data_IF_290266232344
#
_entry.id   IF_290266232344
#
_cell.length_a   1.000
_cell.length_b   1.000
_cell.length_c   1.000
_cell.angle_alpha   90.00
_cell.angle_beta   90.00
_cell.angle_gamma   90.00
#
_symmetry.space_group_name_H-M   'P 1'
#
loop_
_entity.id
_entity.type
_entity.pdbx_description
1 polymer ?
#
# COMPACT_ATOMS: atom_id res chain seq x y z
N UNK A 1 -25.56 1.33 -9.08
CA UNK A 1 -24.75 1.64 -8.14
C UNK A 1 -22.87 2.09 -8.44
N UNK A 2 -22.68 3.35 -7.87
CA UNK A 2 -21.37 3.91 -8.38
C UNK A 2 -20.58 3.23 -7.08
N UNK A 3 -19.34 2.27 -7.69
CA UNK A 3 -18.25 1.22 -7.29
C UNK A 3 -17.68 2.57 -6.26
N UNK A 4 -17.58 2.83 -4.78
CA UNK A 4 -16.45 3.68 -4.36
C UNK A 4 -15.79 2.83 -3.17
N UNK A 5 -14.27 2.98 -3.42
CA UNK A 5 -13.12 1.85 -2.62
C UNK A 5 -12.16 2.93 -2.14
N UNK A 6 -12.67 2.97 -0.74
CA UNK A 6 -11.62 4.19 -0.03
C UNK A 6 -10.40 2.77 0.93
N UNK A 7 -9.37 3.12 0.57
CA UNK A 7 -8.04 2.63 0.95
C UNK A 7 -7.29 3.04 2.29
N UNK A 8 -6.83 2.61 2.90
CA UNK A 8 -5.72 2.90 4.32
C UNK A 8 -4.62 2.34 3.80
N UNK A 9 -3.38 3.20 3.55
CA UNK A 9 -2.13 2.38 3.06
C UNK A 9 -0.65 2.97 4.34
N UNK A 10 -0.05 2.13 4.55
CA UNK A 10 0.47 2.60 5.23
C UNK A 10 2.17 3.89 4.69
N UNK A 11 2.73 4.10 5.51
CA UNK A 11 3.67 4.59 4.97
C UNK A 11 4.85 4.36 3.76
N UNK A 12 5.07 2.74 4.12
CA UNK A 12 5.72 1.74 3.17
C UNK A 12 4.85 0.75 2.61
N UNK A 13 3.94 1.11 2.45
CA UNK A 13 2.87 0.59 1.48
C UNK A 13 2.06 -0.38 1.31
N UNK A 14 2.05 -0.88 2.69
CA UNK A 14 0.68 -1.59 2.74
C UNK A 14 -0.71 -1.68 3.02
N UNK A 15 -1.94 -2.14 2.13
CA UNK A 15 -3.02 -1.88 2.29
C UNK A 15 -3.72 -2.69 3.28
N UNK A 16 -3.78 -1.85 4.46
CA UNK A 16 -4.12 -2.19 5.72
C UNK A 16 -5.93 -2.31 6.03
N UNK A 17 -6.54 -1.43 5.20
CA UNK A 17 -7.95 -1.27 5.71
C UNK A 17 -8.74 -0.96 3.81
N UNK A 18 -9.57 -2.31 3.41
CA UNK A 18 -10.69 -1.71 2.59
C UNK A 18 -11.80 -1.55 2.47
N UNK A 19 -12.37 -0.35 2.31
CA UNK A 19 -13.75 0.76 3.21
C UNK A 19 -14.61 0.46 1.79
N UNK A 20 -15.37 0.24 1.21
CA UNK A 20 -16.37 0.10 0.16
C UNK A 20 -17.42 -1.03 -0.40
N UNK A 21 -17.46 -1.16 -1.56
CA UNK A 21 -18.71 -1.66 -2.17
C UNK A 21 -17.59 -3.17 -2.01
N UNK A 22 -16.26 -3.33 -2.92
CA UNK A 22 -15.42 -4.15 -2.95
C UNK A 22 -15.05 -5.41 -1.56
N UNK A 23 -15.48 -4.21 -0.44
CA UNK A 23 -15.19 -5.12 1.11
C UNK A 23 -16.23 -5.41 1.27
N UNK A 24 -17.74 -5.09 0.73
CA UNK A 24 -18.45 -5.34 1.55
C UNK A 24 -19.03 -4.34 2.59
N UNK A 25 -18.20 -3.41 2.83
CA UNK A 25 -18.92 -2.05 4.29
C UNK A 25 -19.96 -1.14 3.65
N UNK A 26 -20.38 -1.07 4.70
CA UNK A 26 -21.16 0.44 4.74
C UNK A 26 -20.44 1.44 4.45
N UNK A 27 -21.29 2.81 3.62
CA UNK A 27 -20.95 3.86 3.89
C UNK A 27 -21.04 4.42 5.27
N UNK A 28 -20.51 5.37 6.05
CA UNK A 28 -20.80 6.17 6.75
C UNK A 28 -19.62 6.57 7.93
N UNK A 29 -19.58 7.01 8.56
CA UNK A 29 -18.00 7.41 10.09
C UNK A 29 -17.39 6.24 10.26
N UNK A 30 -16.37 6.71 10.36
CA UNK A 30 -14.91 5.71 10.52
C UNK A 30 -14.14 6.51 11.03
N UNK A 31 -13.43 5.75 12.38
CA UNK A 31 -12.95 6.65 13.18
C UNK A 31 -11.44 6.03 12.69
N UNK A 32 -10.67 6.89 12.32
CA UNK A 32 -8.89 6.30 12.07
C UNK A 32 -8.08 6.66 13.44
N UNK A 33 -7.65 5.54 13.99
CA UNK A 33 -6.61 5.86 15.05
C UNK A 33 -5.67 4.99 15.61
N UNK A 34 -4.45 5.90 15.29
CA UNK A 34 -3.11 4.66 15.44
C UNK A 34 -3.31 4.18 16.91
N UNK A 35 -2.36 3.61 17.18
CA UNK A 35 -2.20 3.33 18.46
C UNK A 35 -1.45 2.47 19.12
N UNK A 36 -0.59 2.24 20.53
CA UNK A 36 0.86 2.15 20.86
C UNK A 36 0.68 1.06 20.97
N UNK A 37 2.26 0.59 20.39
CA UNK A 37 2.58 -0.40 20.59
C UNK A 37 1.79 -1.99 21.02
N UNK A 38 1.08 -3.13 20.46
CA UNK A 38 0.93 -4.19 21.37
C UNK A 38 -0.42 -4.15 21.89
N UNK A 39 -1.22 -3.26 21.56
CA UNK A 39 -2.70 -3.20 21.09
C UNK A 39 -2.22 -4.01 19.87
N UNK A 40 -4.53 -3.86 19.54
CA UNK A 40 -4.76 -4.40 17.70
C UNK A 40 -3.85 -4.63 16.99
N UNK A 41 -3.82 -5.52 15.77
CA UNK A 41 -3.17 -5.40 14.82
C UNK A 41 -3.55 -4.25 13.58
N UNK A 42 -2.68 -3.46 12.51
CA UNK A 42 -3.21 -2.63 11.96
C UNK A 42 -4.59 -3.69 10.96
N UNK A 43 -5.59 -2.57 10.66
CA UNK A 43 -6.62 -3.36 9.77
C UNK A 43 -8.09 -2.61 10.01
N UNK A 44 -8.97 -2.82 9.14
CA UNK A 44 -10.05 -2.53 9.57
C UNK A 44 -11.38 -3.22 10.59
N UNK A 45 -11.93 -2.62 11.73
CA UNK A 45 -12.84 -3.18 12.05
C UNK A 45 -14.10 -2.43 12.63
N UNK A 46 -15.01 -4.06 12.09
CA UNK A 46 -16.58 -3.04 11.97
C UNK A 46 -17.45 -3.13 13.31
N UNK A 47 -18.16 -2.50 13.50
CA UNK A 47 -19.23 -2.47 14.69
C UNK A 47 -19.87 -3.68 14.32
N UNK A 48 -20.47 -3.97 12.92
CA UNK A 48 -21.52 -5.70 12.58
C UNK A 48 -20.48 -6.58 13.47
N UNK A 49 -19.38 -6.24 13.39
CA UNK A 49 -18.57 -8.29 13.66
C UNK A 49 -18.48 -7.87 15.16
N UNK A 50 -18.01 -9.45 15.89
CA UNK A 50 -17.99 -9.09 17.03
C UNK A 50 -16.87 -8.94 17.38
N UNK A 51 -16.17 -7.88 17.05
CA UNK A 51 -14.98 -7.48 17.87
C UNK A 51 -15.71 -6.04 18.77
N UNK A 52 -15.05 -7.05 20.37
CA UNK A 52 -15.30 -5.61 21.22
C UNK A 52 -14.48 -4.53 21.08
N UNK A 53 -14.42 -3.53 20.86
CA UNK A 53 -14.38 -2.37 21.05
C UNK A 53 -13.69 -1.95 22.30
N UNK A 54 -12.86 -1.68 23.38
CA UNK A 54 -13.01 -0.94 24.84
C UNK A 54 -13.67 0.54 23.98
N UNK A 55 -14.68 1.28 24.92
CA UNK A 55 -15.52 2.71 25.08
C UNK A 55 -16.18 3.23 24.01
N UNK A 56 -17.60 1.62 23.89
CA UNK A 56 -18.37 1.91 23.24
C UNK A 56 -18.64 2.64 21.83
N UNK A 57 -17.41 2.92 20.90
CA UNK A 57 -17.46 3.27 19.48
C UNK A 57 -18.39 3.11 18.80
N UNK A 58 -19.17 1.83 18.57
CA UNK A 58 -20.35 1.37 17.63
C UNK A 58 -22.01 2.11 18.41
N UNK A 59 -22.00 2.82 19.46
CA UNK A 59 -23.28 3.24 20.56
C UNK A 59 -22.55 4.66 20.10
N UNK A 60 -21.41 5.12 19.52
CA UNK A 60 -21.83 6.55 19.24
C UNK A 60 -21.68 7.38 17.93
N UNK A 61 -22.12 5.58 17.21
CA UNK A 61 -22.59 6.42 15.83
C UNK A 61 -21.30 5.61 14.51
N UNK A 62 -20.75 5.11 15.11
CA UNK A 62 -19.24 4.78 14.03
C UNK A 62 -19.75 3.50 13.25
N UNK A 63 -18.96 3.77 12.38
CA UNK A 63 -19.63 2.26 11.30
C UNK A 63 -18.34 1.05 11.83
N UNK A 64 -16.84 1.51 11.85
CA UNK A 64 -15.90 1.01 12.51
C UNK A 64 -14.56 1.50 12.66
N UNK A 65 -13.56 1.13 13.28
CA UNK A 65 -12.40 1.81 13.55
C UNK A 65 -11.29 1.07 12.31
N UNK A 66 -10.22 2.15 11.97
CA UNK A 66 -9.48 2.06 10.61
C UNK A 66 -8.34 2.14 11.48
N UNK A 67 -7.23 1.30 11.89
CA UNK A 67 -6.12 1.14 12.75
C UNK A 67 -4.64 1.07 11.84
N UNK A 68 -4.24 2.04 11.51
CA UNK A 68 -2.93 1.96 11.18
C UNK A 68 -1.73 1.56 11.77
N UNK A 69 -0.50 0.90 11.67
CA UNK A 69 0.65 0.82 12.01
C UNK A 69 1.16 1.64 12.66
N UNK A 70 1.48 2.82 12.40
CA UNK A 70 1.92 4.14 12.48
C UNK A 70 0.70 5.64 12.06
N UNK A 71 1.58 6.91 12.46
CA UNK A 71 0.35 7.96 12.26
C UNK A 71 0.60 8.18 10.82
N UNK A 72 1.59 7.93 10.34
CA UNK A 72 2.20 8.53 8.58
C UNK A 72 1.22 7.45 7.89
N UNK A 73 0.31 7.76 6.53
CA UNK A 73 -0.13 6.82 5.65
C UNK A 73 -1.10 7.79 4.39
N UNK A 74 -1.69 6.94 3.47
CA UNK A 74 -2.39 7.71 2.76
C UNK A 74 -3.69 7.06 2.58
N UNK A 75 -4.78 8.06 2.51
CA UNK A 75 -6.47 7.70 2.42
C UNK A 75 -6.41 7.65 0.88
N UNK A 76 -6.70 6.37 0.27
CA UNK A 76 -7.04 6.77 -0.74
C UNK A 76 -8.49 6.59 -1.41
N UNK A 77 -8.97 7.32 -2.22
CA UNK A 77 -10.77 6.84 -2.72
C UNK A 77 -10.47 6.58 -4.13
N UNK A 78 -11.12 5.66 -4.68
CA UNK A 78 -11.46 5.47 -6.29
C UNK A 78 -12.99 5.04 -6.24
N UNK A 79 -13.47 5.92 -7.76
CA UNK A 79 -14.61 5.75 -7.96
C UNK A 79 -15.13 5.45 -8.97
N UNK A 80 -15.64 4.42 -9.52
CA UNK A 80 -16.30 4.15 -11.02
C UNK A 80 -17.13 4.84 -11.66
N UNK A 81 -16.75 5.36 -12.57
CA UNK A 81 -17.05 5.80 -13.76
C UNK A 81 -17.80 5.41 -15.10
N UNK A 82 -18.58 5.40 -15.36
CA UNK A 82 -19.14 4.60 -16.53
C UNK A 82 -18.88 6.00 -17.60
N UNK A 83 -18.34 5.64 -18.71
CA UNK A 83 -18.55 6.62 -19.70
C UNK A 83 -19.56 6.85 -20.28
N UNK A 84 -20.79 7.47 -19.65
CA UNK A 84 -22.06 8.02 -19.98
C UNK A 84 -22.83 9.03 -20.09
N UNK A 85 -21.96 9.98 -19.76
CA UNK A 85 -22.08 11.53 -19.57
C UNK A 85 -22.21 11.58 -17.82
N UNK A 86 -23.22 11.06 -17.58
CA UNK A 86 -24.29 11.46 -16.25
C UNK A 86 -23.51 10.84 -15.02
N UNK A 87 -22.43 10.02 -14.90
CA UNK A 87 -21.50 9.50 -13.87
C UNK A 87 -20.43 10.48 -13.13
N UNK A 88 -19.94 11.33 -13.70
CA UNK A 88 -19.34 12.45 -13.55
C UNK A 88 -19.91 13.35 -12.32
N UNK A 89 -20.99 13.70 -12.39
CA UNK A 89 -21.45 14.11 -11.62
C UNK A 89 -21.80 13.50 -10.15
N UNK A 90 -22.77 12.58 -10.39
CA UNK A 90 -22.63 11.30 -9.59
C UNK A 90 -21.54 11.41 -8.58
N UNK A 91 -20.32 11.48 -9.25
CA UNK A 91 -18.79 10.82 -8.54
C UNK A 91 -18.49 12.35 -7.59
N UNK A 92 -18.55 13.60 -8.21
CA UNK A 92 -18.51 14.97 -7.90
C UNK A 92 -19.49 15.31 -6.24
N UNK A 93 -20.98 14.64 -6.39
CA UNK A 93 -21.59 14.57 -5.21
C UNK A 93 -20.92 13.68 -4.90
N UNK A 94 -20.52 12.42 -4.62
CA UNK A 94 -20.51 11.35 -3.65
C UNK A 94 -18.89 12.34 -3.01
N UNK A 95 -17.67 13.03 -4.25
CA UNK A 95 -16.38 13.46 -3.38
C UNK A 95 -17.04 14.82 -2.39
N UNK A 96 -17.82 15.65 -2.63
CA UNK A 96 -18.71 16.59 -1.75
C UNK A 96 -19.20 16.37 -0.65
N UNK A 97 -19.51 14.84 -0.42
CA UNK A 97 -19.95 14.33 0.66
C UNK A 97 -18.61 13.29 1.69
N UNK A 98 -17.75 13.69 1.31
CA UNK A 98 -16.93 12.88 1.37
C UNK A 98 -15.79 13.74 2.34
N UNK A 99 -15.50 13.42 3.42
CA UNK A 99 -14.58 14.26 4.78
C UNK A 99 -13.78 13.60 5.52
N UNK A 100 -12.50 14.26 6.20
CA UNK A 100 -12.03 13.93 6.82
C UNK A 100 -11.47 15.16 7.89
N UNK A 101 -12.03 14.72 9.22
CA UNK A 101 -12.00 15.92 10.07
C UNK A 101 -11.02 15.57 11.19
N UNK A 102 -10.28 16.13 11.95
CA UNK A 102 -9.30 15.51 12.88
C UNK A 102 -10.45 15.61 14.14
N UNK A 103 -10.40 14.42 15.14
CA UNK A 103 -10.96 14.58 16.53
C UNK A 103 -9.28 14.86 17.54
N UNK A 104 -9.63 16.60 18.04
CA UNK A 104 -8.70 15.97 19.76
C UNK A 104 -8.82 14.44 20.55
N UNK A 105 -8.37 14.25 20.33
CA UNK A 105 -7.90 13.13 21.12
C UNK A 105 -7.03 13.34 22.68
N UNK A 106 -7.00 13.45 23.63
CA UNK A 106 -5.85 13.45 25.07
C UNK A 106 -5.00 12.18 24.78
N UNK A 107 -3.96 12.27 24.19
CA UNK A 107 -2.90 10.99 23.88
C UNK A 107 -2.23 11.55 24.46
N UNK A 108 -1.82 10.52 25.83
CA UNK A 108 -0.20 10.78 26.43
C UNK A 108 0.44 9.99 25.85
N UNK A 109 1.80 10.60 25.53
CA UNK A 109 2.81 10.08 24.97
C UNK A 109 3.47 11.39 23.41
N UNK A 110 4.32 10.64 22.53
CA UNK A 110 5.31 11.41 21.61
C UNK A 110 4.45 11.70 20.66
N UNK A 111 3.82 12.62 20.48
CA UNK A 111 3.23 12.78 19.11
C UNK A 111 4.35 13.22 17.48
N UNK A 112 4.21 12.26 16.68
CA UNK A 112 4.63 12.19 15.35
C UNK A 112 4.39 13.66 14.82
N UNK A 113 5.34 14.56 14.63
CA UNK A 113 5.26 15.82 13.92
C UNK A 113 4.10 15.20 12.70
N UNK A 114 3.35 16.65 12.03
CA UNK A 114 2.82 16.83 11.03
C UNK A 114 3.87 16.65 9.91
N UNK A 115 3.28 15.85 8.86
CA UNK A 115 3.98 15.70 7.74
C UNK A 115 4.00 17.36 6.89
N UNK A 116 4.94 18.13 6.87
CA UNK A 116 5.11 19.12 6.09
C UNK A 116 6.33 19.25 5.19
N UNK A 117 6.42 19.99 4.51
CA UNK A 117 6.84 20.03 3.06
C UNK A 117 8.30 20.33 3.37
N UNK A 118 8.89 20.60 4.56
CA UNK A 118 10.25 20.93 5.21
C UNK A 118 11.04 19.48 5.55
N UNK A 119 10.23 18.58 5.37
CA UNK A 119 10.50 17.02 5.40
C UNK A 119 11.52 16.54 4.08
N UNK A 120 10.45 17.58 3.19
CA UNK A 120 11.01 17.15 1.82
C UNK A 120 11.84 18.16 1.28
N UNK A 121 12.45 18.79 1.90
CA UNK A 121 13.23 20.04 1.81
C UNK A 121 14.46 20.16 0.39
N UNK A 122 14.83 20.83 0.05
CA UNK A 122 15.97 21.04 -1.21
C UNK A 122 16.96 21.02 -0.72
N UNK A 123 17.41 20.45 0.39
CA UNK A 123 18.67 20.16 1.34
C UNK A 123 18.97 18.67 1.33
N UNK A 124 18.15 17.70 0.79
CA UNK A 124 18.17 16.32 0.50
C UNK A 124 19.38 15.84 -0.16
N UNK A 125 20.21 15.14 -0.66
CA UNK A 125 20.91 14.22 -1.13
C UNK A 125 20.18 14.63 -2.56
N UNK A 126 21.14 14.55 -3.85
CA UNK A 126 20.59 14.50 -4.94
C UNK A 126 20.36 12.77 -5.62
N UNK A 127 22.06 11.93 -4.58
CA UNK A 127 21.84 11.02 -4.74
C UNK A 127 20.78 10.01 -4.60
N UNK A 128 19.78 9.08 -4.99
CA UNK A 128 18.80 8.15 -5.26
C UNK A 128 18.53 7.43 -3.47
N UNK A 129 19.99 6.68 -3.62
CA UNK A 129 19.60 5.85 -2.35
C UNK A 129 19.88 6.85 -1.06
N UNK A 130 20.66 7.88 -1.09
CA UNK A 130 20.90 8.91 0.39
C UNK A 130 19.60 9.98 0.30
N UNK A 131 19.27 9.58 -0.36
CA UNK A 131 17.64 10.60 -0.82
C UNK A 131 16.73 9.71 0.34
N UNK A 132 16.54 8.49 -0.33
CA UNK A 132 15.66 7.87 0.54
C UNK A 132 16.16 7.30 1.91
N UNK A 133 16.95 7.02 2.43
CA UNK A 133 17.94 7.35 3.51
C UNK A 133 17.12 8.54 4.15
N UNK A 134 17.76 10.02 4.25
CA UNK A 134 17.88 10.91 4.39
C UNK A 134 15.70 11.11 4.60
N UNK A 135 15.03 10.35 3.82
CA UNK A 135 13.48 10.81 3.95
C UNK A 135 12.62 9.37 5.12
N UNK A 136 13.63 8.38 4.76
CA UNK A 136 13.03 7.56 6.06
C UNK A 136 13.73 7.86 7.47
N UNK A 137 14.85 8.44 7.83
CA UNK A 137 15.22 9.09 9.16
C UNK A 137 14.48 9.08 9.97
N UNK A 138 13.93 10.72 9.41
CA UNK A 138 12.64 11.54 10.33
C UNK A 138 11.29 10.75 11.17
N UNK A 139 11.17 9.68 10.05
CA UNK A 139 10.10 9.06 10.03
C UNK A 139 9.98 8.06 10.50
N UNK A 140 11.12 7.23 10.81
CA UNK A 140 11.43 6.13 11.28
C UNK A 140 10.64 6.00 13.07
N UNK A 141 11.14 6.95 13.56
CA UNK A 141 10.52 6.07 14.93
C UNK A 141 8.98 6.05 15.74
N UNK A 142 8.59 6.62 13.92
CA UNK A 142 6.96 7.13 14.29
C UNK A 142 6.07 5.71 13.53
N UNK A 143 7.12 5.05 12.87
CA UNK A 143 6.56 4.41 11.84
C UNK A 143 7.03 2.81 12.10
N UNK A 144 6.62 1.97 13.10
CA UNK A 144 7.11 0.47 13.20
C UNK A 144 6.92 -0.20 12.21
N UNK A 145 7.18 -1.32 12.14
CA UNK A 145 7.33 -2.86 11.45
C UNK A 145 5.45 -2.74 11.72
N UNK A 146 4.85 -3.43 10.06
CA UNK A 146 3.50 -3.59 10.02
C UNK A 146 3.01 -4.56 11.39
N UNK A 147 4.27 -5.48 11.31
CA UNK A 147 4.18 -6.83 12.24
C UNK A 147 4.97 -6.73 13.46
N UNK A 148 4.23 -6.21 14.40
CA UNK A 148 5.02 -5.35 15.75
C UNK A 148 6.13 -6.71 16.02
N UNK A 149 5.82 -8.21 15.70
CA UNK A 149 6.97 -8.73 16.38
C UNK A 149 8.16 -8.73 15.20
N UNK A 150 7.86 -8.26 14.46
CA UNK A 150 9.47 -8.06 13.37
C UNK A 150 10.03 -6.83 13.83
N UNK A 151 9.79 -5.62 15.03
CA UNK A 151 9.99 -4.54 15.26
C UNK A 151 11.77 -4.43 15.66
N UNK A 152 12.02 -5.65 16.49
CA UNK A 152 13.48 -5.57 16.69
C UNK A 152 14.47 -6.17 15.70
N UNK A 153 14.07 -6.84 14.70
CA UNK A 153 14.54 -6.95 12.86
C UNK A 153 14.64 -5.82 11.82
N UNK A 154 13.88 -4.85 12.07
CA UNK A 154 13.61 -3.36 11.56
C UNK A 154 14.44 -2.64 12.16
N UNK A 155 13.92 -2.42 13.74
CA UNK A 155 14.91 -1.44 14.31
C UNK A 155 16.71 -1.68 14.29
N UNK A 156 17.08 -3.36 14.22
CA UNK A 156 18.22 -3.45 13.81
C UNK A 156 19.02 -3.29 12.74
N UNK A 157 17.66 -3.26 11.00
CA UNK A 157 18.23 -2.93 9.63
C UNK A 157 18.28 -2.03 9.79
N UNK A 158 17.89 -0.89 10.35
CA UNK A 158 17.22 0.92 10.35
C UNK A 158 18.70 1.47 10.70
N UNK A 159 18.84 0.43 12.10
CA UNK A 159 20.68 0.99 12.66
C UNK A 159 21.41 0.61 11.95
N UNK A 160 21.50 -0.33 10.80
CA UNK A 160 23.13 -0.81 10.34
C UNK A 160 22.85 -0.21 8.89
N UNK A 161 21.64 0.56 8.67
CA UNK A 161 21.68 1.38 7.23
C UNK A 161 21.94 2.78 7.89
N UNK A 162 22.44 2.78 9.04
CA UNK A 162 22.55 4.52 9.74
C UNK A 162 21.25 5.47 10.56
N UNK A 163 20.26 4.78 10.77
CA UNK A 163 19.33 5.38 11.11
C UNK A 163 19.29 5.32 12.46
N UNK A 164 19.55 6.52 13.23
CA UNK A 164 19.46 6.81 14.28
C UNK A 164 19.24 8.06 15.26
N UNK A 165 17.98 7.87 15.69
CA UNK A 165 17.32 8.92 16.22
C UNK A 165 16.42 9.98 15.99
N UNK A 166 15.97 9.24 14.77
CA UNK A 166 15.22 10.43 13.82
C UNK A 166 16.42 11.01 12.66
N UNK A 167 17.47 10.65 12.55
CA UNK A 167 18.57 10.84 11.90
C UNK A 167 19.35 10.33 11.06
N UNK A 168 19.91 10.51 9.90
CA UNK A 168 20.57 9.49 9.01
C UNK A 168 21.86 10.07 9.22
N UNK A 169 23.38 9.19 9.54
CA UNK A 169 24.35 8.76 9.70
C UNK A 169 25.10 8.09 8.33
N UNK A 170 25.61 8.48 7.52
CA UNK A 170 26.05 7.57 6.68
C UNK A 170 27.05 6.57 7.31
N UNK A 171 26.68 5.10 6.72
CA UNK A 171 27.64 4.49 7.33
C UNK A 171 28.04 2.95 6.54
N UNK A 172 27.42 3.04 5.19
CA UNK A 172 27.55 2.63 4.07
C UNK A 172 28.28 2.76 2.98
N UNK A 173 29.46 2.34 3.18
CA UNK A 173 30.75 2.84 2.15
C UNK A 173 30.53 2.91 0.85
N UNK A 174 29.16 2.23 0.23
CA UNK A 174 29.15 2.16 -1.12
C UNK A 174 27.73 1.88 -1.42
N UNK A 175 26.47 2.82 -1.38
CA UNK A 175 25.41 2.99 -1.05
C UNK A 175 25.15 2.64 -3.29
N UNK A 176 25.98 3.36 -3.95
CA UNK A 176 25.71 3.06 -5.08
C UNK A 176 25.12 1.33 -5.69
N UNK A 177 26.78 0.81 -5.50
CA UNK A 177 26.90 -0.42 -5.68
C UNK A 177 25.38 -1.17 -4.65
N UNK A 178 24.79 -0.66 -3.43
CA UNK A 178 23.86 -1.13 -2.78
C UNK A 178 22.79 -1.23 -3.92
N UNK A 179 22.48 0.23 -3.92
CA UNK A 179 21.23 0.57 -5.25
C UNK A 179 21.25 -0.44 -6.74
N UNK A 180 22.33 -0.68 -7.06
CA UNK A 180 22.41 -1.15 -8.61
C UNK A 180 22.17 -2.65 -8.39
N UNK A 181 22.55 -3.54 -6.45
CA UNK A 181 22.19 -4.77 -6.63
C UNK A 181 20.03 -4.34 -5.78
N UNK A 182 19.55 -3.41 -5.56
CA UNK A 182 18.73 -3.44 -5.32
C UNK A 182 17.66 -3.63 -6.48
N UNK A 183 18.00 -2.50 -7.58
CA UNK A 183 17.43 -2.43 -8.95
C UNK A 183 17.75 -3.83 -9.79
N UNK A 184 18.58 -4.60 -9.45
CA UNK A 184 18.53 -6.15 -10.04
C UNK A 184 17.78 -6.85 -9.61
N UNK A 185 17.97 -6.62 -8.24
CA UNK A 185 16.84 -7.77 -7.22
C UNK A 185 15.38 -7.36 -8.28
N UNK A 186 14.73 -5.90 -8.26
CA UNK A 186 13.40 -5.74 -8.85
C UNK A 186 13.21 -5.70 -10.20
N UNK A 187 14.47 -5.77 -10.79
CA UNK A 187 14.48 -6.10 -12.57
C UNK A 187 13.64 -7.57 -12.59
N UNK A 188 14.78 -8.69 -11.79
CA UNK A 188 14.28 -10.01 -11.85
C UNK A 188 13.62 -10.90 -10.70
N UNK A 189 12.78 -9.77 -9.76
CA UNK A 189 11.74 -10.35 -9.63
C UNK A 189 11.41 -11.72 -9.19
N UNK A 190 10.62 -11.87 -10.39
CA UNK A 190 9.99 -12.94 -10.69
C UNK A 190 10.63 -14.06 -10.75
N UNK A 191 11.80 -14.16 -11.24
CA UNK A 191 13.06 -15.03 -11.83
C UNK A 191 13.35 -15.36 -10.26
N UNK A 192 13.75 -14.25 -9.51
CA UNK A 192 14.47 -14.08 -8.34
C UNK A 192 13.71 -15.14 -6.95
N UNK A 193 12.21 -14.94 -7.10
CA UNK A 193 10.94 -15.28 -5.76
C UNK A 193 9.83 -15.38 -6.99
N UNK A 194 9.99 -16.91 -7.35
CA UNK A 194 9.10 -17.55 -8.62
C UNK A 194 7.59 -17.75 -6.78
N UNK A 195 7.80 -17.87 -6.28
CA UNK A 195 6.79 -18.18 -4.82
C UNK A 195 6.31 -16.90 -5.20
N UNK A 196 6.58 -15.81 -5.31
CA UNK A 196 5.56 -14.80 -5.09
C UNK A 196 4.59 -14.64 -6.34
N UNK A 197 5.11 -15.15 -7.51
CA UNK A 197 4.51 -15.48 -8.83
C UNK A 197 3.32 -16.32 -8.65
N UNK A 198 1.92 -16.10 -9.40
CA UNK A 198 0.66 -16.59 -9.67
C UNK A 198 0.75 -16.83 -11.58
N UNK A 199 1.68 -17.96 -11.92
CA UNK A 199 1.56 -18.14 -13.38
C UNK A 199 -0.22 -18.74 -14.03
N UNK A 200 -0.26 -17.83 -14.77
CA UNK A 200 -2.01 -17.93 -15.94
C UNK A 200 -1.54 -18.62 -16.66
N UNK A 201 -2.74 -19.01 -17.32
CA UNK A 201 -2.48 -19.49 -19.03
C UNK A 201 -2.30 -18.52 -20.06
N UNK A 202 -1.82 -19.01 -21.00
CA UNK A 202 -1.14 -18.15 -22.07
C UNK A 202 -0.32 -17.11 -21.93
N UNK A 203 0.87 -17.52 -21.20
CA UNK A 203 2.19 -16.98 -20.97
C UNK A 203 1.96 -15.74 -20.17
N UNK A 204 0.51 -15.46 -19.20
CA UNK A 204 0.23 -14.46 -18.36
C UNK A 204 0.54 -14.61 -17.02
N UNK A 205 1.27 -13.37 -16.08
CA UNK A 205 1.22 -14.07 -14.44
C UNK A 205 0.86 -12.98 -13.69
N UNK A 206 0.84 -12.83 -13.02
CA UNK A 206 0.64 -12.07 -12.11
C UNK A 206 1.56 -12.10 -10.47
N UNK A 207 1.30 -10.93 -9.52
CA UNK A 207 1.64 -11.65 -8.07
C UNK A 207 0.55 -12.40 -7.49
N UNK A 208 0.94 -13.26 -6.88
CA UNK A 208 0.67 -14.59 -6.12
C UNK A 208 -0.69 -13.55 -5.07
N UNK A 209 -1.58 -13.86 -4.91
CA UNK A 209 -2.48 -13.31 -3.63
C UNK A 209 -2.19 -12.74 -2.65
N UNK A 210 -1.80 -13.81 -1.76
CA UNK A 210 -0.79 -13.66 -0.42
C UNK A 210 0.33 -12.62 -0.28
N UNK A 211 1.07 -12.24 -1.44
CA UNK A 211 1.87 -10.82 -1.81
C UNK A 211 1.48 -9.54 -2.54
N UNK A 212 0.03 -9.66 -2.83
CA UNK A 212 -0.71 -8.42 -3.34
C UNK A 212 -1.22 -7.26 -2.34
N UNK A 213 -0.67 -6.26 -2.15
CA UNK A 213 -1.52 -5.12 -1.52
C UNK A 213 -1.54 -5.39 0.10
N UNK A 214 -1.00 -6.54 0.65
CA UNK A 214 -0.53 -6.68 1.96
C UNK A 214 0.29 -7.78 1.55
N UNK A 215 1.97 -6.86 2.38
CA UNK A 215 3.09 -7.87 2.36
C UNK A 215 3.22 -8.21 3.43
N UNK A 216 2.82 -7.98 4.64
CA UNK A 216 3.64 -8.42 6.05
C UNK A 216 4.97 -8.13 6.26
N UNK A 217 5.50 -9.57 6.22
CA UNK A 217 7.24 -9.43 6.19
C UNK A 217 7.51 -9.79 5.05
N UNK A 218 7.29 -9.74 3.73
CA UNK A 218 8.09 -10.00 2.50
C UNK A 218 8.42 -8.49 1.68
N UNK A 219 9.09 -8.18 2.51
CA UNK A 219 10.19 -6.74 2.73
C UNK A 219 10.26 -6.54 0.93
N UNK A 220 10.85 -7.41 0.31
CA UNK A 220 11.24 -7.35 -1.16
C UNK A 220 10.25 -7.38 -2.36
N UNK A 221 9.02 -8.07 -1.52
CA UNK A 221 7.45 -7.94 -2.51
C UNK A 221 7.26 -6.58 -2.45
N UNK A 222 7.08 -6.11 -0.85
CA UNK A 222 6.63 -4.49 -0.78
C UNK A 222 8.07 -3.08 -1.58
N UNK A 223 9.16 -3.63 -1.90
CA UNK A 223 9.99 -3.09 -2.36
C UNK A 223 9.94 -3.18 -3.99
N UNK A 224 9.24 -4.35 -4.43
CA UNK A 224 9.10 -4.57 -6.37
C UNK A 224 8.23 -3.51 -6.67
N UNK A 225 6.69 -3.73 -5.53
CA UNK A 225 5.82 -2.98 -5.76
C UNK A 225 6.07 -1.54 -5.59
N UNK A 226 6.66 -1.44 -4.55
CA UNK A 226 7.29 0.31 -4.39
C UNK A 226 7.79 0.83 -5.98
N UNK A 227 8.59 -0.03 -6.76
CA UNK A 227 9.59 0.18 -8.10
C UNK A 227 8.36 0.26 -9.19
N UNK A 228 7.60 -0.12 -9.15
CA UNK A 228 6.78 -0.98 -10.41
C UNK A 228 4.99 -0.81 -10.70
N UNK A 229 4.88 -0.56 -9.17
CA UNK A 229 3.21 -0.62 -9.48
C UNK A 229 2.67 0.01 -8.10
N UNK A 230 3.29 0.83 -7.53
CA UNK A 230 2.74 1.55 -6.36
C UNK A 230 1.53 2.08 -6.02
N UNK A 231 0.92 1.21 -4.39
CA UNK A 231 -0.35 1.20 -4.47
C UNK A 231 -1.12 0.21 -5.20
N UNK A 232 -0.40 -0.94 -5.02
CA UNK A 232 -0.85 -2.21 -5.69
C UNK A 232 -2.04 -2.43 -4.52
N UNK A 233 -2.58 -3.62 -4.86
CA UNK A 233 -4.15 -4.04 -4.14
C UNK A 233 -4.04 -5.07 -3.88
N UNK A 234 -5.40 -5.32 -2.92
CA UNK A 234 -5.05 -6.41 -2.24
C UNK A 234 -5.85 -7.08 -3.27
N UNK A 235 -5.50 -8.73 -3.60
CA UNK A 235 -6.14 -9.61 -4.73
C UNK A 235 -8.05 -9.42 -5.07
N UNK A 236 -7.97 -9.31 -3.67
CA UNK A 236 -9.77 -9.52 -3.75
C UNK A 236 -10.11 -8.25 -4.67
N UNK A 237 -9.71 -6.74 -4.35
CA UNK A 237 -10.09 -6.22 -4.75
C UNK A 237 -9.78 -5.65 -6.17
N UNK A 238 -8.41 -6.16 -7.09
CA UNK A 238 -8.13 -5.95 -8.35
C UNK A 238 -7.09 -7.43 -8.39
N UNK A 239 -6.79 -7.69 -9.74
CA UNK A 239 -6.00 -8.60 -10.48
C UNK A 239 -4.97 -7.45 -10.90
N UNK A 240 -3.84 -7.81 -11.17
CA UNK A 240 -2.58 -7.13 -11.75
C UNK A 240 -2.16 -8.55 -12.79
N UNK A 241 -2.77 -8.79 -14.07
CA UNK A 241 -2.29 -9.60 -14.95
C UNK A 241 -1.51 -9.33 -16.01
N UNK A 242 -0.26 -9.78 -16.12
CA UNK A 242 1.29 -9.05 -16.75
C UNK A 242 1.43 -9.83 -17.57
N UNK A 243 1.10 -9.78 -19.11
CA UNK A 243 1.71 -10.58 -20.36
C UNK A 243 2.96 -10.87 -20.03
N UNK A 244 3.88 -12.22 -20.23
CA UNK A 244 5.41 -12.43 -19.93
C UNK A 244 5.54 -13.01 -21.31
N UNK A 245 6.20 -12.85 -22.41
CA UNK A 245 6.80 -14.50 -23.56
C UNK A 245 7.92 -14.45 -22.71
N UNK A 246 7.92 -16.14 -22.53
CA UNK A 246 8.99 -16.44 -23.34
C UNK A 246 10.63 -16.17 -23.53
N UNK A 247 11.47 -15.95 -22.58
CA UNK A 247 13.29 -15.67 -23.18
C UNK A 247 13.23 -13.95 -23.18
N UNK A 248 11.88 -12.84 -23.34
CA UNK A 248 11.74 -11.33 -22.80
C UNK A 248 12.71 -10.97 -21.41
N UNK A 249 13.62 -10.94 -20.93
CA UNK A 249 14.49 -10.63 -19.99
C UNK A 249 14.23 -9.21 -19.63
N UNK A 250 13.12 -8.55 -20.71
CA UNK A 250 12.91 -7.02 -20.07
C UNK A 250 11.19 -7.17 -20.70
N UNK A 251 10.91 -6.68 -19.32
CA UNK A 251 8.99 -5.87 -19.62
C UNK A 251 8.70 -5.51 -20.41
N UNK A 252 9.07 -5.50 -21.68
CA UNK A 252 8.32 -4.64 -22.99
C UNK A 252 8.01 -5.41 -23.77
N UNK A 253 7.40 -5.53 -24.21
CA UNK A 253 6.20 -5.57 -25.62
C UNK A 253 6.16 -3.86 -25.71
N UNK A 254 7.06 -3.63 -26.84
CA UNK A 254 7.52 -2.63 -27.15
C UNK A 254 7.12 -2.45 -29.17
N UNK A 255 6.00 -1.74 -29.30
CA UNK A 255 5.44 -1.28 -30.41
C UNK A 255 6.25 -0.42 -31.09
N UNK A 256 6.68 -1.35 -32.49
CA UNK A 256 7.18 0.14 -33.54
C UNK A 256 5.73 1.18 -33.89
N UNK A 257 6.37 2.33 -34.49
CA UNK A 257 5.33 3.20 -35.46
C UNK A 257 4.56 1.96 -36.33
N UNK A 258 5.29 1.01 -37.26
CA UNK A 258 4.17 0.46 -37.91
C UNK A 258 3.60 -0.58 -37.63
N UNK A 259 4.05 -1.18 -36.37
CA UNK A 259 3.39 -2.67 -35.48
C UNK A 259 1.81 -2.53 -34.65
N UNK A 260 1.43 -3.57 -34.70
CA UNK A 260 0.54 -3.62 -33.58
C UNK A 260 0.05 -5.02 -33.10
N UNK A 261 -0.27 -4.98 -32.02
CA UNK A 261 -0.92 -6.50 -31.43
C UNK A 261 -2.50 -6.72 -31.20
N UNK A 262 -3.06 -7.50 -31.82
CA UNK A 262 -4.22 -7.98 -31.71
C UNK A 262 -4.28 -9.26 -30.36
N UNK A 263 -5.43 -8.60 -29.44
CA UNK A 263 -5.53 -9.21 -28.68
C UNK A 263 -7.27 -9.76 -28.45
N UNK A 264 -6.98 -11.23 -28.53
CA UNK A 264 -8.47 -12.35 -28.30
C UNK A 264 -8.91 -12.13 -27.28
N UNK A 265 -9.84 -11.38 -26.50
CA UNK A 265 -10.42 -11.79 -25.60
C UNK A 265 -11.77 -12.77 -25.32
N UNK A 266 -11.92 -13.83 -25.17
CA UNK A 266 -12.79 -14.66 -24.95
C UNK A 266 -13.60 -14.45 -23.37
N UNK A 267 -14.62 -13.89 -23.68
CA UNK A 267 -16.15 -14.54 -22.60
C UNK A 267 -16.29 -15.46 -22.06
N UNK A 268 -15.53 -16.23 -21.13
CA UNK A 268 -16.13 -17.59 -20.56
C UNK A 268 -17.58 -16.81 -19.45
N UNK A 269 -18.60 -17.52 -20.17
CA UNK A 269 -19.64 -17.23 -19.42
C UNK A 269 -19.06 -18.20 -18.14
N UNK A 270 -19.34 -17.71 -16.80
CA UNK A 270 -19.16 -18.27 -15.96
C UNK A 270 -20.31 -19.69 -15.52
N UNK A 271 -20.03 -20.61 -15.96
CA UNK A 271 -21.30 -22.25 -15.45
C UNK A 271 -21.19 -21.77 -14.41
N UNK A 272 -22.80 -21.40 -14.11
CA UNK A 272 -23.84 -20.81 -12.71
C UNK A 272 -23.63 -22.94 -12.53
N UNK A 273 -22.69 -23.24 -11.42
CA UNK A 273 -22.70 -24.50 -11.63
C UNK A 273 -24.49 -24.41 -10.39
N UNK A 274 -25.09 -25.48 -10.33
CA UNK A 274 -26.61 -26.11 -10.02
C UNK A 274 -25.89 -26.91 -8.32
#
# INVERSE_FOLDING_TARGET
>A
MGLCLLRCIHRYGDNYANIGSASKSSAGIYLVQYSAPGSLAPGLYLCNKAVKFGGGLCNSGFKGLVRPAGPYGTLLARFRIKNNGTDVAKVHALQNRTSLTSQQGDRPGVQASPLNPTIMNPSLSSDEPTKALQLTAPMAPFNPARNISDLPRVSRMLKAAGIHNAKYLPQVRNLTALDANVKHIVANFFSILPENTMQLQNVWAQPAPWVQGDYSRNYAMRLYVAYTGYLCLMASEALYPLYRPSGSRGRKLTLGLDEAYIMHDIKQQAAVGN
#
